data_IF_784673406546
#
_entry.id   IF_784673406546
#
_cell.length_a   1.000
_cell.length_b   1.000
_cell.length_c   1.000
_cell.angle_alpha   90.00
_cell.angle_beta   90.00
_cell.angle_gamma   90.00
#
_symmetry.space_group_name_H-M   'P 1'
#
loop_
_entity.id
_entity.type
_entity.pdbx_description
1 polymer ?
#
# COMPACT_ATOMS: atom_id res chain seq x y z
N UNK A 1 -9.41 -12.33 12.27
CA UNK A 1 -8.84 -11.44 12.12
C UNK A 1 -9.61 -10.57 11.26
N UNK A 2 -10.17 -9.32 11.25
CA UNK A 2 -11.31 -8.60 10.10
C UNK A 2 -10.24 -7.57 9.89
N UNK A 3 -10.02 -7.42 8.48
CA UNK A 3 -8.80 -6.43 8.26
C UNK A 3 -10.06 -4.87 8.12
N UNK A 4 -9.80 -3.82 8.62
CA UNK A 4 -10.49 -2.56 8.42
C UNK A 4 -10.35 -2.02 7.11
N UNK A 5 -10.92 -1.99 6.53
CA UNK A 5 -11.26 -1.20 5.17
C UNK A 5 -10.85 -0.11 5.37
N UNK A 6 -9.55 1.11 5.02
CA UNK A 6 -9.52 3.05 5.49
C UNK A 6 -9.98 3.22 4.46
N UNK A 7 -10.61 2.73 2.68
CA UNK A 7 -11.16 3.14 1.49
C UNK A 7 -10.51 2.93 0.58
N UNK A 8 -9.99 4.52 -0.26
CA UNK A 8 -9.52 4.48 -1.41
C UNK A 8 -9.00 5.85 -1.57
N UNK A 9 -7.70 5.94 -1.80
CA UNK A 9 -7.09 6.97 -1.73
C UNK A 9 -7.20 7.19 -3.24
N UNK A 10 -6.19 8.55 -3.73
CA UNK A 10 -6.04 9.57 -4.86
C UNK A 10 -4.49 9.19 -5.15
N UNK A 11 -3.81 9.18 -4.53
CA UNK A 11 -2.72 9.55 -4.22
C UNK A 11 -1.48 8.62 -3.32
N UNK A 12 -0.98 7.43 -4.37
CA UNK A 12 0.32 6.66 -3.89
C UNK A 12 1.11 7.09 -3.07
N UNK A 13 1.74 8.56 -3.54
CA UNK A 13 3.28 9.42 -2.40
C UNK A 13 1.95 9.27 -1.14
N UNK A 14 0.85 9.99 -1.04
CA UNK A 14 -0.29 10.45 -0.17
C UNK A 14 -0.05 9.44 1.13
N UNK A 15 -0.27 8.09 0.08
CA UNK A 15 -0.31 7.25 1.39
C UNK A 15 0.73 7.02 1.51
N UNK A 16 2.13 6.38 0.63
CA UNK A 16 3.27 6.07 1.40
C UNK A 16 3.73 6.74 2.37
N UNK A 17 3.74 8.48 2.51
CA UNK A 17 3.75 9.36 3.19
C UNK A 17 3.27 9.11 4.70
N UNK A 18 1.84 8.62 4.70
CA UNK A 18 1.04 7.78 5.67
C UNK A 18 1.43 6.81 6.36
N UNK A 19 2.53 6.03 5.62
CA UNK A 19 2.49 4.54 5.87
C UNK A 19 3.97 4.48 6.28
N UNK A 20 4.76 5.29 5.53
CA UNK A 20 6.38 4.81 5.65
C UNK A 20 6.85 5.90 6.94
N UNK A 21 6.30 6.98 7.11
CA UNK A 21 6.59 7.73 8.18
C UNK A 21 5.86 8.29 9.21
N UNK A 22 6.80 8.82 10.38
CA UNK A 22 5.94 9.28 11.54
C UNK A 22 4.63 10.38 11.18
N UNK A 23 3.86 10.69 12.45
CA UNK A 23 2.83 11.56 12.09
C UNK A 23 3.87 12.90 12.07
N UNK A 24 3.47 14.11 11.37
CA UNK A 24 3.63 15.00 11.89
C UNK A 24 3.06 15.88 12.42
N UNK A 25 3.85 16.37 13.53
CA UNK A 25 4.14 17.32 14.87
C UNK A 25 3.02 18.61 14.28
N UNK A 26 2.64 18.93 15.49
CA UNK A 26 2.00 20.73 15.18
C UNK A 26 3.18 21.16 15.02
N UNK A 27 2.87 21.81 13.45
CA UNK A 27 3.94 23.04 12.92
C UNK A 27 4.83 22.72 12.32
N UNK A 28 4.63 21.08 12.15
CA UNK A 28 5.93 20.76 10.93
C UNK A 28 5.28 20.21 9.28
N UNK A 29 5.40 20.85 8.23
CA UNK A 29 5.05 20.86 6.98
C UNK A 29 5.32 19.36 6.86
N UNK A 30 5.93 18.82 6.87
CA UNK A 30 6.57 17.13 6.77
C UNK A 30 7.45 16.03 7.48
N UNK A 31 7.13 15.13 8.06
CA UNK A 31 7.92 14.43 9.29
C UNK A 31 8.73 12.99 8.69
N UNK A 32 9.63 12.84 8.22
CA UNK A 32 10.79 12.38 7.61
C UNK A 32 11.14 10.70 8.27
N UNK A 33 11.13 11.06 9.48
CA UNK A 33 11.63 9.81 10.72
C UNK A 33 10.57 8.27 10.71
N UNK A 34 11.22 7.07 10.50
CA UNK A 34 10.48 6.34 10.45
C UNK A 34 10.32 5.10 11.36
N UNK A 35 10.21 6.10 12.92
CA UNK A 35 11.02 5.78 14.16
C UNK A 35 9.76 4.19 14.59
N UNK A 36 8.47 4.88 13.59
CA UNK A 36 7.05 4.24 14.04
C UNK A 36 7.17 2.57 13.18
N UNK A 37 7.76 2.62 12.18
CA UNK A 37 7.83 1.57 11.05
C UNK A 37 9.05 0.35 11.60
N UNK A 38 8.63 -0.78 12.36
CA UNK A 38 8.88 -1.71 12.33
C UNK A 38 9.55 -2.01 11.33
N UNK A 39 8.96 -2.69 10.51
CA UNK A 39 9.29 -3.37 8.91
C UNK A 39 8.63 -2.87 7.47
N UNK A 40 8.92 -3.40 6.84
CA UNK A 40 8.39 -2.95 5.17
C UNK A 40 8.73 -4.09 4.22
N UNK A 41 7.41 -4.53 3.53
CA UNK A 41 7.28 -5.89 2.60
C UNK A 41 6.59 -5.14 1.21
N UNK A 42 7.18 -5.38 0.30
CA UNK A 42 6.47 -5.19 -0.88
C UNK A 42 5.85 -6.99 -1.79
N UNK A 43 5.20 -7.13 -2.84
CA UNK A 43 4.83 -8.26 -2.85
C UNK A 43 4.98 -7.91 -4.65
N UNK A 44 4.79 -8.92 -5.81
CA UNK A 44 4.87 -8.50 -7.13
C UNK A 44 5.38 -7.33 -7.44
N UNK A 45 6.64 -6.59 -6.83
CA UNK A 45 7.33 -5.43 -6.97
C UNK A 45 9.03 -5.99 -6.80
N UNK A 46 9.08 -6.99 -6.93
CA UNK A 46 10.80 -7.69 -6.78
C UNK A 46 11.49 -7.36 -5.73
N UNK A 47 10.95 -7.10 -4.67
CA UNK A 47 11.62 -7.12 -3.57
C UNK A 47 12.02 -5.42 -2.95
N UNK A 48 10.83 -4.65 -3.90
CA UNK A 48 11.22 -3.02 -3.77
C UNK A 48 11.23 -2.81 -2.30
N UNK A 49 11.68 -1.86 -1.47
CA UNK A 49 11.75 -1.46 -0.53
C UNK A 49 10.60 -0.23 -0.74
N UNK A 50 9.61 -0.04 0.05
CA UNK A 50 8.31 0.96 0.54
C UNK A 50 8.70 2.08 -0.15
N UNK A 51 9.87 3.13 -0.55
CA UNK A 51 9.87 4.15 -1.53
C UNK A 51 10.02 3.37 -3.21
N UNK A 52 10.71 2.95 -2.64
CA UNK A 52 10.65 1.93 -4.55
C UNK A 52 9.08 1.64 -4.94
N UNK A 53 8.50 0.86 -3.76
CA UNK A 53 7.41 -0.08 -4.38
C UNK A 53 6.33 1.43 -4.28
N UNK A 54 5.90 2.06 -4.23
CA UNK A 54 5.35 3.20 -4.08
C UNK A 54 5.25 4.07 -5.30
N UNK A 55 6.37 3.87 -5.86
CA UNK A 55 6.82 4.73 -7.14
C UNK A 55 6.85 3.87 -8.56
N UNK A 56 6.69 2.44 -8.30
CA UNK A 56 6.32 1.40 -9.05
C UNK A 56 4.87 1.64 -9.42
N UNK A 57 3.81 1.32 -8.84
CA UNK A 57 2.79 1.46 -8.49
C UNK A 57 1.79 2.58 -9.13
N UNK A 58 2.84 4.03 -8.65
CA UNK A 58 2.11 5.19 -9.22
C UNK A 58 2.59 5.14 -10.63
N UNK A 59 4.37 5.06 -11.26
CA UNK A 59 4.21 4.79 -12.50
C UNK A 59 3.50 3.75 -13.66
N UNK A 60 3.11 2.62 -13.20
CA UNK A 60 2.03 1.85 -13.57
C UNK A 60 0.66 1.98 -13.85
N UNK A 61 -0.22 2.83 -12.80
CA UNK A 61 -1.25 3.60 -13.14
C UNK A 61 -0.84 4.83 -13.68
N UNK A 62 0.15 5.54 -13.87
CA UNK A 62 0.14 6.72 -14.71
C UNK A 62 0.77 5.84 -16.44
N UNK A 63 1.00 4.74 -16.58
CA UNK A 63 1.34 3.79 -17.72
C UNK A 63 0.34 3.31 -18.21
N UNK A 64 -1.11 2.96 -17.34
CA UNK A 64 -2.37 2.48 -17.65
C UNK A 64 -2.98 2.77 -19.10
N UNK A 65 -2.94 3.40 -19.68
CA UNK A 65 -3.27 3.78 -21.34
C UNK A 65 -2.40 3.02 -21.76
N UNK A 66 -1.24 3.46 -22.15
CA UNK A 66 -0.09 3.25 -22.35
C UNK A 66 0.08 1.44 -22.65
N UNK A 67 -0.08 0.66 -21.35
CA UNK A 67 0.32 -0.37 -20.69
C UNK A 67 -1.15 -0.97 -21.76
N UNK A 68 -2.24 -0.94 -21.58
CA UNK A 68 -3.24 -1.10 -22.07
C UNK A 68 -3.16 -1.45 -23.84
N UNK A 69 -2.92 0.20 -24.68
CA UNK A 69 -2.77 -0.26 -25.65
C UNK A 69 -2.03 -0.93 -26.18
N UNK A 70 -0.94 -1.57 -25.79
CA UNK A 70 0.17 -2.61 -26.07
C UNK A 70 -0.34 -3.34 -25.95
N UNK A 71 -1.58 -4.03 -25.01
CA UNK A 71 -1.93 -4.91 -24.84
C UNK A 71 -3.15 -5.46 -25.82
N UNK A 72 -3.55 -4.51 -27.07
CA UNK A 72 -4.94 -4.79 -27.60
C UNK A 72 -6.08 -4.72 -27.04
N UNK A 73 -5.73 -3.99 -25.29
CA UNK A 73 -7.42 -3.57 -24.26
C UNK A 73 -7.69 -2.49 -24.75
N UNK A 74 -8.70 -2.02 -24.74
CA UNK A 74 -9.57 -1.17 -25.10
C UNK A 74 -9.10 -0.23 -24.15
N UNK A 75 -9.07 1.31 -24.33
CA UNK A 75 -8.64 2.33 -23.10
C UNK A 75 -9.88 2.41 -22.95
N UNK A 76 -10.35 2.49 -21.32
CA UNK A 76 -11.52 2.91 -20.44
C UNK A 76 -11.39 4.31 -20.10
N UNK A 77 -12.30 4.65 -19.19
CA UNK A 77 -12.34 5.94 -18.16
C UNK A 77 -10.76 5.59 -17.52
N UNK A 78 -10.41 6.76 -16.87
CA UNK A 78 -9.27 6.66 -15.85
C UNK A 78 -9.96 6.39 -14.41
N UNK A 79 -9.86 5.59 -13.70
CA UNK A 79 -9.77 5.56 -12.39
C UNK A 79 -10.06 6.41 -11.80
N UNK A 80 -11.10 6.93 -10.83
CA UNK A 80 -10.61 7.92 -9.86
C UNK A 80 -9.90 7.95 -8.14
N UNK A 81 -10.03 6.77 -8.16
CA UNK A 81 -9.41 5.85 -7.01
C UNK A 81 -8.58 4.90 -7.46
N UNK A 82 -6.97 5.57 -7.43
CA UNK A 82 -6.10 4.35 -7.50
C UNK A 82 -5.09 3.80 -6.53
N UNK A 83 -4.96 4.20 -5.02
CA UNK A 83 -4.60 3.70 -4.14
C UNK A 83 -5.24 2.95 -3.63
N UNK A 84 -5.50 1.38 -2.82
CA UNK A 84 -6.73 0.80 -1.78
C UNK A 84 -5.71 0.21 -0.48
N UNK A 85 -6.00 0.62 0.80
CA UNK A 85 -5.84 0.75 1.69
C UNK A 85 -6.68 0.09 3.12
N UNK A 86 -5.99 -0.98 3.68
CA UNK A 86 -6.69 -1.45 4.38
C UNK A 86 -5.58 -1.74 5.98
N UNK A 87 -6.52 -1.76 7.35
CA UNK A 87 -5.01 -1.94 8.37
C UNK A 87 -5.93 -3.18 9.10
N UNK A 88 -4.46 -3.88 9.40
CA UNK A 88 -4.50 -4.72 10.66
C UNK A 88 -4.48 -4.42 11.76
N UNK A 89 -5.10 -4.48 12.83
CA UNK A 89 -4.92 -3.81 13.72
C UNK A 89 -4.54 -5.46 15.26
N UNK A 90 -3.98 -5.14 15.33
CA UNK A 90 -3.34 -7.01 16.58
C UNK A 90 -2.99 -6.36 18.12
N UNK A 91 -3.47 -6.85 18.99
CA UNK A 91 -3.48 -6.40 20.41
C UNK A 91 -2.38 -6.62 20.89
N UNK A 92 -1.66 -5.09 21.06
CA UNK A 92 -0.04 -5.04 22.29
C UNK A 92 0.00 -6.30 23.10
N UNK A 93 -1.24 -6.61 23.61
CA UNK A 93 -0.69 -7.64 24.96
C UNK A 93 -0.54 -9.07 24.44
N UNK A 94 -0.86 -9.72 22.79
CA UNK A 94 -0.82 -10.66 22.58
C UNK A 94 0.91 -10.37 21.63
N UNK A 95 1.61 -9.79 21.59
CA UNK A 95 3.03 -9.64 21.76
C UNK A 95 3.28 -10.42 20.19
N UNK A 96 2.63 -10.09 19.16
CA UNK A 96 2.92 -10.62 17.87
C UNK A 96 4.31 -10.40 17.29
N UNK A 97 4.51 -11.47 16.76
CA UNK A 97 6.12 -11.75 16.04
C UNK A 97 5.43 -11.58 14.73
N UNK A 98 6.85 -11.16 13.93
CA UNK A 98 6.69 -10.47 12.67
C UNK A 98 6.33 -11.72 11.67
N UNK A 99 6.09 -13.24 11.66
CA UNK A 99 5.91 -14.53 11.18
C UNK A 99 4.36 -14.11 11.34
N UNK A 100 3.42 -13.74 12.67
CA UNK A 100 2.52 -13.80 12.21
C UNK A 100 1.75 -12.60 11.99
N UNK A 101 2.17 -11.55 11.83
CA UNK A 101 1.79 -10.41 10.83
C UNK A 101 1.97 -11.12 9.67
N UNK A 102 2.73 -11.38 9.38
CA UNK A 102 2.90 -12.00 7.71
C UNK A 102 2.15 -13.04 7.63
N UNK A 103 1.53 -13.84 8.10
CA UNK A 103 0.40 -14.79 7.91
C UNK A 103 -0.87 -14.22 7.55
N UNK A 104 -1.04 -12.93 9.14
CA UNK A 104 -2.26 -12.13 8.68
C UNK A 104 -2.05 -11.46 7.34
N UNK A 105 -1.44 -10.72 6.58
CA UNK A 105 -1.43 -9.90 5.84
C UNK A 105 -1.34 -10.90 4.30
N UNK A 106 -1.20 -12.37 4.70
CA UNK A 106 -1.25 -13.50 3.15
C UNK A 106 -2.59 -13.85 3.59
N UNK A 107 -3.10 -14.42 4.38
CA UNK A 107 -4.72 -14.66 4.84
C UNK A 107 -5.48 -13.57 3.99
N UNK A 108 -5.41 -12.00 4.51
CA UNK A 108 -6.35 -10.97 4.10
C UNK A 108 -6.07 -11.24 2.17
N UNK A 109 -4.91 -11.38 2.09
CA UNK A 109 -4.19 -11.29 0.50
C UNK A 109 -5.39 -12.20 -0.25
N UNK A 110 -5.70 -13.77 0.17
CA UNK A 110 -6.12 -14.35 -0.19
C UNK A 110 -7.79 -14.14 -0.29
N UNK A 111 -8.13 -13.77 0.81
CA UNK A 111 -9.53 -13.09 0.81
C UNK A 111 -10.34 -12.60 0.51
N UNK A 112 -9.29 -11.18 0.77
CA UNK A 112 -9.98 -10.02 -0.28
C UNK A 112 -9.79 -10.43 -1.78
N UNK A 113 -11.45 -10.23 -2.35
CA UNK A 113 -11.59 -10.28 -3.48
C UNK A 113 -10.83 -9.54 -4.57
N UNK A 114 -10.14 -8.91 -3.70
CA UNK A 114 -8.90 -7.59 -5.01
C UNK A 114 -7.82 -8.48 -5.16
N UNK A 115 -7.95 -8.58 -6.68
CA UNK A 115 -7.02 -9.49 -7.23
C UNK A 115 -5.25 -8.48 -7.15
N UNK A 116 -4.46 -8.70 -6.00
CA UNK A 116 -3.64 -7.97 -5.75
C UNK A 116 -2.58 -8.13 -7.09
N UNK A 117 -2.24 -7.22 -7.99
CA UNK A 117 -1.10 -6.93 -9.10
C UNK A 117 0.05 -7.46 -8.24
#
# INVERSE_FOLDING_TARGET
>A
MTPVEIGRGKSFKGLAVYLLHDPRQEGEQARATTERVGWVQSYNLDGAGGEGAWRFMAATALSANALKQAAGIKIGPAPSSTAFHYSINLNPADRPSEEIERLAVEGCRQTSGARWC
#
